data_IF_811108208166
#
_entry.id   IF_811108208166
#
_cell.length_a   1.000
_cell.length_b   1.000
_cell.length_c   1.000
_cell.angle_alpha   90.00
_cell.angle_beta   90.00
_cell.angle_gamma   90.00
#
_symmetry.space_group_name_H-M   'P 1'
#
loop_
_entity.id
_entity.type
_entity.pdbx_description
1 polymer ?
#
# COMPACT_ATOMS: atom_id res chain seq x y z
N UNK A 1 -45.80 7.53 60.31
CA UNK A 1 -45.95 8.70 61.39
C UNK A 1 -45.07 9.82 60.86
N UNK A 2 -46.03 10.98 60.72
CA UNK A 2 -46.00 12.55 60.74
C UNK A 2 -45.49 12.79 58.96
N UNK A 3 -46.72 12.96 58.52
CA UNK A 3 -46.06 14.40 57.37
C UNK A 3 -45.75 15.38 58.44
N UNK A 4 -45.05 16.50 57.41
CA UNK A 4 -45.24 18.19 57.39
C UNK A 4 -45.29 18.73 56.04
N UNK A 5 -46.14 19.46 56.12
CA UNK A 5 -46.45 20.37 54.66
C UNK A 5 -45.52 21.65 54.65
N UNK A 6 -45.09 22.30 53.58
CA UNK A 6 -45.90 23.60 53.17
C UNK A 6 -44.93 24.78 53.10
N UNK A 7 -44.57 25.39 52.33
CA UNK A 7 -45.50 26.66 51.35
C UNK A 7 -44.61 27.40 50.55
N UNK A 8 -45.34 27.65 49.61
CA UNK A 8 -45.58 28.47 48.66
C UNK A 8 -45.33 29.59 48.80
N UNK A 9 -44.01 30.26 48.25
CA UNK A 9 -43.82 31.51 47.71
C UNK A 9 -43.83 32.37 46.04
N UNK A 10 -44.67 32.95 45.79
CA UNK A 10 -44.94 33.33 44.28
C UNK A 10 -43.72 34.52 44.33
N UNK A 11 -42.88 34.42 43.23
CA UNK A 11 -41.95 36.12 42.53
C UNK A 11 -42.03 35.70 40.99
N UNK A 12 -42.46 36.89 40.92
CA UNK A 12 -42.14 37.63 39.44
C UNK A 12 -41.94 37.28 38.27
N UNK A 13 -42.61 37.04 37.18
CA UNK A 13 -42.32 36.49 35.67
C UNK A 13 -41.44 38.32 35.41
N UNK A 14 -40.30 38.09 34.97
CA UNK A 14 -39.80 38.91 34.09
C UNK A 14 -38.84 38.20 32.71
N UNK A 15 -40.40 38.58 31.62
CA UNK A 15 -39.51 38.24 29.97
C UNK A 15 -38.60 38.61 29.50
N UNK A 16 -37.14 38.39 29.23
CA UNK A 16 -36.07 38.66 28.70
C UNK A 16 -36.47 38.25 27.09
N UNK A 17 -36.91 38.23 25.96
CA UNK A 17 -36.75 38.23 24.91
C UNK A 17 -35.30 37.96 24.79
N UNK A 18 -34.63 36.65 24.30
CA UNK A 18 -33.27 36.65 23.59
C UNK A 18 -33.56 36.25 21.98
N UNK A 19 -33.41 37.22 21.39
CA UNK A 19 -33.49 37.31 19.49
C UNK A 19 -32.47 36.05 19.80
N UNK A 20 -32.67 34.84 18.82
CA UNK A 20 -32.22 33.42 18.17
C UNK A 20 -31.31 33.92 17.01
N UNK A 21 -30.19 34.29 17.00
CA UNK A 21 -29.69 34.33 15.43
C UNK A 21 -29.20 33.33 15.44
N UNK A 22 -29.86 32.17 14.83
CA UNK A 22 -29.43 30.73 13.97
C UNK A 22 -28.61 31.10 13.02
N UNK A 23 -27.06 30.93 13.70
CA UNK A 23 -25.57 30.71 13.42
C UNK A 23 -26.19 29.58 12.27
N UNK A 24 -25.86 29.18 10.99
CA UNK A 24 -25.77 27.74 10.12
C UNK A 24 -24.23 27.67 10.18
N UNK A 25 -24.08 26.70 10.74
CA UNK A 25 -22.40 26.36 11.20
C UNK A 25 -22.29 25.36 9.93
N UNK A 26 -21.53 25.81 8.81
CA UNK A 26 -21.00 25.48 8.09
C UNK A 26 -19.77 24.88 8.37
N UNK A 27 -20.37 23.75 8.45
CA UNK A 27 -18.70 22.87 8.53
C UNK A 27 -17.90 22.93 7.39
N UNK A 28 -16.59 24.06 7.55
CA UNK A 28 -15.66 24.12 6.70
C UNK A 28 -14.59 23.00 7.15
N UNK A 29 -14.33 21.97 6.27
CA UNK A 29 -13.21 20.81 5.91
C UNK A 29 -12.20 21.98 5.94
N UNK A 30 -11.50 22.16 7.16
CA UNK A 30 -10.54 23.04 6.72
C UNK A 30 -9.07 22.44 5.84
N UNK A 31 -9.04 22.63 4.41
CA UNK A 31 -7.95 22.09 3.77
C UNK A 31 -6.65 22.26 4.64
N UNK A 32 -5.72 21.43 5.02
CA UNK A 32 -4.38 21.29 5.49
C UNK A 32 -3.49 22.74 4.88
N UNK A 33 -3.51 22.86 5.85
CA UNK A 33 -2.31 24.50 4.85
C UNK A 33 -1.08 24.28 5.20
N UNK A 34 -0.38 24.17 4.05
CA UNK A 34 1.20 23.88 3.78
C UNK A 34 1.92 25.03 4.62
N UNK A 35 0.99 25.97 5.74
CA UNK A 35 1.59 26.54 6.68
C UNK A 35 2.01 25.43 7.89
N UNK A 36 3.21 25.19 7.91
CA UNK A 36 3.82 24.02 9.38
C UNK A 36 4.48 23.18 8.76
N UNK A 37 4.79 23.24 7.08
CA UNK A 37 6.24 21.98 7.26
C UNK A 37 7.31 22.50 7.76
N UNK A 38 8.24 21.50 8.33
CA UNK A 38 9.41 21.54 8.70
C UNK A 38 10.04 22.18 7.28
N UNK A 39 11.01 23.31 7.69
CA UNK A 39 11.99 24.05 6.92
C UNK A 39 13.29 23.04 7.49
N UNK A 40 13.60 22.54 8.18
CA UNK A 40 14.66 21.87 7.81
C UNK A 40 14.73 20.52 9.02
N UNK A 41 15.34 19.50 9.20
CA UNK A 41 15.80 18.48 10.06
C UNK A 41 16.53 18.92 11.14
N UNK A 42 15.84 18.71 12.25
CA UNK A 42 16.76 18.99 13.66
C UNK A 42 17.14 17.51 14.09
N UNK A 43 17.90 18.00 15.21
CA UNK A 43 17.95 16.66 16.04
C UNK A 43 17.09 15.71 16.45
N UNK A 44 17.36 14.22 15.92
CA UNK A 44 16.79 13.61 16.23
C UNK A 44 16.11 13.24 17.58
N UNK A 45 14.82 12.54 17.87
CA UNK A 45 14.28 12.14 19.28
C UNK A 45 14.31 10.92 20.10
N UNK A 46 15.05 10.50 18.99
CA UNK A 46 15.39 9.10 19.55
C UNK A 46 14.61 7.68 19.69
N UNK A 47 14.07 7.81 18.87
CA UNK A 47 13.25 6.50 18.53
C UNK A 47 12.31 6.90 17.08
N UNK A 48 11.98 5.32 16.44
CA UNK A 48 11.17 5.78 15.28
C UNK A 48 9.93 4.59 15.50
N UNK A 49 8.85 5.27 15.20
CA UNK A 49 7.80 4.04 15.05
C UNK A 49 7.44 3.68 13.72
N UNK A 50 7.16 2.24 13.24
CA UNK A 50 7.02 2.45 11.73
C UNK A 50 5.97 0.93 12.02
N UNK A 51 4.97 1.45 10.58
CA UNK A 51 4.42 0.25 10.23
C UNK A 51 4.88 0.12 8.84
N UNK A 52 5.02 -1.22 8.29
CA UNK A 52 5.82 -1.83 7.42
C UNK A 52 5.33 -2.93 6.80
N UNK A 53 5.78 -2.73 5.45
CA UNK A 53 5.65 -4.32 4.95
C UNK A 53 6.97 -5.42 5.37
N UNK A 54 5.91 -6.55 5.73
CA UNK A 54 7.99 -7.49 6.04
C UNK A 54 8.77 -7.32 5.09
N UNK A 55 9.83 -7.16 5.73
CA UNK A 55 11.11 -6.57 5.16
C UNK A 55 11.51 -5.75 4.82
N UNK A 56 10.68 -4.35 5.07
CA UNK A 56 11.43 -3.17 4.57
C UNK A 56 12.03 -2.47 5.59
N UNK A 57 12.07 -3.16 6.50
CA UNK A 57 13.28 -2.95 8.06
C UNK A 57 14.29 -3.61 8.20
N UNK A 58 14.57 -4.28 7.66
CA UNK A 58 15.88 -5.57 7.89
C UNK A 58 17.13 -4.79 8.59
N UNK A 59 17.85 -5.59 9.51
CA UNK A 59 18.69 -5.39 10.15
C UNK A 59 20.23 -4.68 9.28
N UNK A 60 20.58 -5.16 8.19
CA UNK A 60 21.47 -4.96 7.20
C UNK A 60 21.48 -2.89 6.93
N UNK A 61 20.18 -2.55 6.80
CA UNK A 61 19.95 -0.93 7.04
C UNK A 61 19.84 -0.47 8.20
N UNK A 62 18.68 -1.08 8.69
CA UNK A 62 18.39 -0.34 10.08
C UNK A 62 19.29 -0.41 11.57
N UNK A 63 20.16 -1.08 11.42
CA UNK A 63 21.48 -1.32 11.95
C UNK A 63 22.47 0.33 12.04
N UNK A 64 22.71 0.15 10.55
CA UNK A 64 23.90 1.40 10.03
C UNK A 64 22.78 2.44 10.09
N UNK A 65 21.31 3.06 10.32
CA UNK A 65 20.65 3.93 10.35
C UNK A 65 20.76 4.62 12.19
N UNK A 66 20.80 3.63 12.98
CA UNK A 66 20.13 3.58 14.22
C UNK A 66 21.54 4.21 14.56
N UNK A 67 22.85 3.41 14.02
CA UNK A 67 24.02 3.80 14.22
C UNK A 67 24.81 5.28 14.30
N UNK A 68 24.25 5.81 13.12
CA UNK A 68 24.75 6.96 12.44
C UNK A 68 23.52 8.24 13.14
N UNK A 69 22.39 8.17 13.34
CA UNK A 69 21.45 8.90 13.63
C UNK A 69 21.10 9.01 14.80
N UNK A 70 21.09 7.74 15.89
CA UNK A 70 20.95 7.95 17.20
C UNK A 70 19.22 7.96 17.40
N UNK A 71 18.75 7.22 16.26
CA UNK A 71 16.73 7.03 16.09
C UNK A 71 17.00 5.84 16.14
N UNK A 72 16.57 5.27 17.19
CA UNK A 72 16.50 3.43 17.47
C UNK A 72 14.72 3.01 16.48
N UNK A 73 14.73 2.38 15.77
CA UNK A 73 13.78 1.68 15.22
C UNK A 73 12.93 0.93 15.25
N UNK A 74 11.47 1.05 15.67
CA UNK A 74 10.88 -0.15 16.03
C UNK A 74 9.63 -0.43 14.77
N UNK A 75 9.47 -1.63 14.67
CA UNK A 75 8.83 -1.73 13.64
C UNK A 75 7.52 -2.44 13.50
N UNK A 76 6.13 -2.35 13.27
CA UNK A 76 5.46 -3.66 13.10
C UNK A 76 4.91 -4.00 11.91
N UNK A 77 4.98 -4.78 11.55
CA UNK A 77 4.71 -5.16 10.03
C UNK A 77 3.25 -5.79 10.23
N UNK A 78 3.02 -5.01 8.84
CA UNK A 78 1.47 -5.36 8.50
C UNK A 78 1.13 -6.57 7.43
N UNK A 79 0.18 -7.14 7.41
CA UNK A 79 -0.12 -7.88 5.90
C UNK A 79 -1.10 -7.63 5.40
N UNK A 80 -1.59 -6.06 5.18
CA UNK A 80 -2.23 -5.94 3.79
C UNK A 80 -2.80 -4.20 4.63
N UNK A 81 -2.75 -3.50 3.11
CA UNK A 81 -2.95 -2.13 3.32
C UNK A 81 -4.10 -1.65 4.36
N UNK A 82 -4.73 -2.40 4.93
CA UNK A 82 -6.10 -2.36 5.50
C UNK A 82 -5.73 -2.68 6.92
N UNK A 83 -4.79 -3.30 7.22
CA UNK A 83 -4.07 -3.45 8.71
C UNK A 83 -3.42 -2.02 8.55
N UNK A 84 -2.99 -1.63 7.87
CA UNK A 84 -1.91 -0.39 7.54
C UNK A 84 -2.95 0.58 8.07
N UNK A 85 -4.04 0.87 7.55
CA UNK A 85 -4.70 2.11 7.75
C UNK A 85 -5.20 2.02 9.09
N UNK A 86 -5.90 0.60 9.57
CA UNK A 86 -6.01 0.72 10.77
C UNK A 86 -5.27 0.71 11.66
N UNK A 87 -3.89 0.70 11.74
CA UNK A 87 -2.95 0.39 12.90
C UNK A 87 -2.88 2.46 13.00
N UNK A 88 -2.50 2.90 11.83
CA UNK A 88 -2.53 4.35 11.89
C UNK A 88 -3.35 5.24 12.48
N UNK A 89 -4.91 4.86 12.37
CA UNK A 89 -6.01 5.19 13.38
C UNK A 89 -6.04 4.61 14.45
N UNK A 90 -5.08 3.55 15.17
CA UNK A 90 -5.72 3.07 16.29
C UNK A 90 -5.06 4.42 17.08
N UNK A 91 -6.02 4.17 18.52
CA UNK A 91 -5.68 5.33 19.90
C UNK A 91 -5.53 6.38 19.28
N UNK A 92 -6.57 6.84 18.16
CA UNK A 92 -6.42 8.46 17.43
C UNK A 92 -5.00 8.57 17.01
N UNK A 93 -4.47 7.86 16.48
CA UNK A 93 -3.20 8.19 16.23
C UNK A 93 -2.20 8.34 16.76
N UNK A 94 -0.94 8.65 16.46
CA UNK A 94 0.21 9.06 17.00
C UNK A 94 1.10 7.91 18.13
N UNK A 95 0.64 6.46 17.41
CA UNK A 95 1.07 5.35 17.59
C UNK A 95 2.43 4.67 16.93
N UNK A 96 1.99 5.33 16.04
CA UNK A 96 3.98 5.23 15.03
C UNK A 96 3.64 6.67 14.03
N UNK A 97 4.51 6.64 13.96
CA UNK A 97 5.75 8.10 13.16
C UNK A 97 5.27 7.91 11.49
N UNK A 98 5.86 6.86 10.61
CA UNK A 98 5.22 6.78 9.62
C UNK A 98 4.78 5.26 9.50
N UNK A 99 4.22 5.30 7.62
CA UNK A 99 3.68 3.73 7.56
C UNK A 99 4.26 3.83 5.40
N UNK A 100 4.64 2.67 5.63
CA UNK A 100 5.04 2.46 4.17
C UNK A 100 3.99 1.89 3.17
N UNK A 101 3.07 2.68 2.83
CA UNK A 101 2.02 3.01 2.51
C UNK A 101 1.51 2.77 0.66
N UNK A 102 1.17 1.14 0.23
CA UNK A 102 1.08 1.40 -0.91
C UNK A 102 -0.50 2.30 -1.91
N UNK A 103 -0.22 2.45 -2.88
CA UNK A 103 -1.41 3.36 -3.75
C UNK A 103 -2.71 3.19 -3.46
N UNK A 104 -3.35 1.90 -2.79
CA UNK A 104 -4.67 1.55 -2.44
C UNK A 104 -4.95 1.67 -0.85
N UNK A 105 -3.96 2.02 -0.23
CA UNK A 105 -4.03 2.55 1.12
C UNK A 105 -3.85 4.05 0.97
N UNK A 106 -3.14 5.28 0.57
CA UNK A 106 -2.81 6.54 0.48
C UNK A 106 -3.79 7.28 0.26
N UNK A 107 -4.58 7.24 -0.71
CA UNK A 107 -5.72 8.19 -0.34
C UNK A 107 -6.61 8.13 0.96
N UNK A 108 -6.76 6.91 0.94
CA UNK A 108 -7.73 6.54 2.32
C UNK A 108 -6.86 7.56 3.84
N UNK A 109 -5.63 7.58 3.60
CA UNK A 109 -5.21 7.67 4.88
C UNK A 109 -4.80 9.16 5.22
N UNK A 110 -5.14 9.87 3.48
CA UNK A 110 -4.76 11.26 3.08
C UNK A 110 -5.98 11.90 3.48
N UNK A 111 -7.19 11.30 3.19
CA UNK A 111 -8.81 11.90 3.15
C UNK A 111 -8.77 11.72 4.43
N UNK A 112 -8.49 10.31 5.41
CA UNK A 112 -8.77 10.41 6.72
C UNK A 112 -8.21 11.49 7.54
N UNK A 113 -7.22 11.60 6.92
CA UNK A 113 -6.25 13.11 8.06
C UNK A 113 -5.31 12.04 8.73
N UNK A 114 -4.91 10.86 8.08
CA UNK A 114 -4.10 9.91 8.89
C UNK A 114 -2.39 10.66 9.00
N UNK A 115 -2.44 10.78 8.25
CA UNK A 115 -0.97 11.20 7.35
C UNK A 115 -0.65 12.90 7.40
N UNK A 116 0.33 13.52 7.35
CA UNK A 116 0.53 14.85 7.03
C UNK A 116 1.31 14.86 5.85
N UNK A 117 1.55 16.33 5.53
CA UNK A 117 2.11 16.67 4.26
C UNK A 117 3.82 16.66 4.56
N UNK A 118 4.59 16.26 3.16
CA UNK A 118 5.42 16.12 3.36
C UNK A 118 6.86 17.64 2.45
N UNK A 119 7.70 17.99 3.02
CA UNK A 119 8.61 18.59 2.58
C UNK A 119 9.66 18.00 1.80
N UNK A 120 9.05 17.74 0.40
CA UNK A 120 10.51 16.98 -0.06
C UNK A 120 11.52 18.06 -0.82
N UNK A 121 11.80 19.06 0.00
CA UNK A 121 12.55 19.61 -0.77
C UNK A 121 13.85 19.42 0.74
N UNK A 122 13.36 18.68 1.68
CA UNK A 122 14.15 18.34 2.64
C UNK A 122 14.37 16.58 2.11
N UNK A 123 13.98 16.03 1.05
CA UNK A 123 14.82 14.74 1.05
C UNK A 123 15.88 14.98 -0.46
N UNK A 124 17.28 15.20 -0.44
CA UNK A 124 17.86 15.71 -0.98
C UNK A 124 18.02 14.82 -2.75
N UNK A 125 17.98 13.38 -2.40
CA UNK A 125 17.77 11.55 -3.72
C UNK A 125 15.91 12.19 -4.08
N UNK A 126 15.23 12.94 -3.69
CA UNK A 126 14.24 12.89 -4.43
C UNK A 126 14.38 13.01 -6.11
N UNK A 127 15.35 14.37 -6.25
CA UNK A 127 15.33 15.17 -7.71
C UNK A 127 16.02 13.47 -8.28
N UNK A 128 16.39 12.62 -7.78
CA UNK A 128 16.69 11.40 -8.47
C UNK A 128 16.14 10.29 -8.46
N UNK A 129 14.92 10.59 -8.25
CA UNK A 129 13.41 9.68 -8.35
C UNK A 129 13.51 9.67 -9.86
N UNK A 130 12.72 8.09 -10.23
CA UNK A 130 12.13 8.47 -11.80
C UNK A 130 11.21 9.19 -12.16
N UNK A 131 10.35 9.95 -13.13
CA UNK A 131 9.67 11.04 -12.95
C UNK A 131 8.26 10.89 -12.54
N UNK A 132 8.02 9.48 -13.12
CA UNK A 132 6.96 8.91 -12.77
C UNK A 132 6.04 8.86 -10.95
N UNK A 133 7.06 8.69 -10.10
CA UNK A 133 7.42 8.68 -8.67
C UNK A 133 7.32 9.63 -7.67
N UNK A 134 8.18 11.01 -8.55
CA UNK A 134 8.52 11.87 -8.23
C UNK A 134 6.88 12.48 -7.45
N UNK A 135 6.16 12.73 -8.09
CA UNK A 135 4.76 13.39 -8.04
C UNK A 135 4.15 12.09 -7.78
N UNK A 136 3.67 10.75 -8.01
CA UNK A 136 2.39 9.89 -8.48
C UNK A 136 1.18 10.38 -7.77
N UNK A 137 -0.03 10.40 -8.39
CA UNK A 137 -1.45 10.48 -7.65
C UNK A 137 -1.85 9.87 -6.66
N UNK A 138 -0.99 8.87 -6.38
CA UNK A 138 -1.92 8.34 -5.40
C UNK A 138 -0.90 8.49 -3.66
N UNK A 139 0.05 9.36 -3.88
CA UNK A 139 0.78 10.08 -2.88
C UNK A 139 0.67 12.01 -2.92
N UNK A 140 0.70 12.48 -4.06
CA UNK A 140 0.15 13.46 -4.38
C UNK A 140 -1.12 14.18 -4.79
N UNK A 141 -1.53 15.16 -3.70
CA UNK A 141 -3.00 15.35 -3.78
C UNK A 141 -2.74 16.87 -4.20
N UNK A 142 -3.54 17.52 -5.41
CA UNK A 142 -3.82 18.82 -5.38
C UNK A 142 -2.35 19.62 -5.25
N UNK A 143 -1.05 19.03 -5.99
CA UNK A 143 0.33 19.64 -5.90
C UNK A 143 1.06 19.36 -4.05
N UNK A 144 -0.11 18.83 -3.65
CA UNK A 144 1.06 18.34 -2.04
C UNK A 144 0.90 16.83 -1.94
N UNK A 145 2.59 16.87 -1.32
CA UNK A 145 3.17 15.54 -1.28
C UNK A 145 2.85 15.06 0.29
N UNK A 146 2.15 14.02 0.16
CA UNK A 146 2.00 13.10 1.64
C UNK A 146 2.85 12.12 1.63
N UNK A 147 4.02 11.51 1.29
CA UNK A 147 4.78 10.76 0.89
C UNK A 147 6.28 10.36 0.42
N UNK A 148 6.91 9.93 0.44
CA UNK A 148 8.38 9.71 -0.36
C UNK A 148 8.50 8.01 -1.31
N UNK A 149 8.15 8.29 -2.08
CA UNK A 149 8.26 6.83 -2.42
C UNK A 149 9.35 6.11 -2.52
N UNK A 150 9.50 4.62 -2.16
CA UNK A 150 10.65 3.95 -1.80
C UNK A 150 10.48 2.72 -3.50
N UNK A 151 10.09 2.22 -3.63
CA UNK A 151 10.27 1.24 -4.52
C UNK A 151 9.17 0.71 -4.83
N UNK A 152 9.04 -0.28 -5.90
CA UNK A 152 7.86 -0.47 -7.13
C UNK A 152 8.30 -2.26 -7.56
N UNK A 153 6.74 -2.58 -8.05
CA UNK A 153 7.06 -3.61 -8.64
C UNK A 153 5.71 -4.51 -9.06
N UNK A 154 5.53 -5.38 -9.87
CA UNK A 154 4.29 -5.92 -10.27
C UNK A 154 3.78 -7.08 -9.40
N UNK A 155 2.61 -7.29 -9.21
CA UNK A 155 2.49 -8.46 -8.76
C UNK A 155 2.77 -9.57 -10.01
N UNK A 156 3.58 -10.74 -9.81
CA UNK A 156 3.71 -12.07 -10.74
C UNK A 156 2.98 -13.14 -9.97
N UNK A 157 2.87 -13.94 -11.50
CA UNK A 157 2.60 -15.65 -11.35
C UNK A 157 4.18 -16.14 -10.47
N UNK A 158 3.98 -16.46 -9.79
CA UNK A 158 5.16 -17.23 -9.12
C UNK A 158 4.47 -19.04 -9.03
N UNK A 159 5.46 -19.53 -9.25
CA UNK A 159 4.94 -21.61 -9.83
C UNK A 159 6.23 -22.32 -9.63
N UNK A 160 6.30 -23.39 -9.10
CA UNK A 160 7.19 -24.82 -8.80
C UNK A 160 7.57 -24.96 -10.46
N UNK A 161 8.47 -25.03 -10.50
CA UNK A 161 9.07 -25.45 -11.82
C UNK A 161 8.75 -27.09 -12.37
N UNK A 162 8.85 -27.67 -11.03
CA UNK A 162 9.20 -29.07 -10.74
C UNK A 162 7.56 -29.46 -10.81
N UNK A 163 6.30 -29.07 -10.20
CA UNK A 163 5.25 -29.15 -10.26
C UNK A 163 4.24 -28.72 -11.25
N UNK A 164 4.51 -27.45 -12.14
CA UNK A 164 3.53 -27.01 -12.77
C UNK A 164 4.07 -26.92 -13.98
N UNK A 165 3.65 -28.21 -15.00
CA UNK A 165 4.24 -27.99 -16.48
C UNK A 165 2.98 -27.98 -17.45
N UNK A 166 3.31 -27.41 -18.34
CA UNK A 166 4.36 -26.82 -19.09
C UNK A 166 4.73 -25.59 -18.21
N UNK A 167 5.61 -24.49 -18.84
CA UNK A 167 5.49 -23.36 -17.64
C UNK A 167 3.88 -22.31 -17.94
N UNK A 168 4.03 -21.61 -17.02
CA UNK A 168 2.10 -20.86 -17.51
C UNK A 168 2.57 -19.43 -17.84
N UNK A 169 1.79 -19.38 -18.88
CA UNK A 169 2.13 -17.66 -19.60
C UNK A 169 0.77 -16.71 -19.52
N UNK A 170 -0.32 -17.62 -18.56
CA UNK A 170 -1.50 -16.81 -18.61
C UNK A 170 -1.64 -16.71 -16.92
N UNK A 171 -2.29 -15.75 -16.53
CA UNK A 171 -3.22 -15.96 -15.18
C UNK A 171 -4.49 -16.59 -14.84
N UNK A 172 -4.86 -17.56 -16.11
CA UNK A 172 -5.87 -18.44 -16.15
C UNK A 172 -5.29 -19.58 -15.18
N UNK A 173 -4.54 -20.19 -15.08
CA UNK A 173 -4.11 -21.07 -14.27
C UNK A 173 -4.28 -21.17 -12.71
N UNK A 174 -4.26 -20.12 -12.26
CA UNK A 174 -4.49 -19.59 -10.75
C UNK A 174 -6.47 -19.49 -10.74
N UNK A 175 -7.13 -19.48 -11.59
CA UNK A 175 -8.51 -19.18 -11.70
C UNK A 175 -9.23 -20.65 -12.33
N UNK A 176 -8.65 -21.22 -12.46
CA UNK A 176 -8.65 -23.01 -12.63
C UNK A 176 -8.59 -23.71 -12.13
N UNK A 177 -9.10 -24.89 -11.97
CA UNK A 177 -9.68 -25.76 -11.04
C UNK A 177 -8.16 -27.07 -11.22
N UNK A 178 -6.99 -27.15 -12.29
CA UNK A 178 -5.63 -27.63 -12.59
C UNK A 178 -5.21 -27.89 -11.02
N UNK A 179 -4.65 -26.65 -9.80
CA UNK A 179 -3.84 -26.57 -9.22
C UNK A 179 -4.88 -26.67 -8.14
N UNK A 180 -6.41 -27.38 -7.91
CA UNK A 180 -6.75 -27.05 -6.43
C UNK A 180 -6.55 -27.49 -5.59
N UNK A 181 -6.40 -26.57 -4.62
CA UNK A 181 -5.73 -26.90 -3.08
C UNK A 181 -4.15 -26.72 -3.23
N UNK A 182 -3.61 -25.83 -4.22
CA UNK A 182 -1.93 -25.97 -4.00
C UNK A 182 -1.48 -24.36 -4.76
N UNK A 183 -2.91 -23.48 -5.07
CA UNK A 183 -2.81 -22.39 -5.42
C UNK A 183 -2.85 -21.99 -3.49
N UNK A 184 -2.22 -20.16 -4.10
CA UNK A 184 -2.29 -19.15 -2.89
C UNK A 184 -2.16 -17.84 -3.60
N UNK A 185 -2.76 -16.77 -2.82
CA UNK A 185 -2.89 -15.62 -3.54
C UNK A 185 -2.94 -15.07 -2.15
N UNK A 186 -2.71 -12.87 -2.44
CA UNK A 186 -2.87 -12.74 -1.09
C UNK A 186 -4.35 -12.43 -0.31
N UNK A 187 -4.49 -12.46 1.16
CA UNK A 187 -5.78 -11.68 1.38
C UNK A 187 -5.87 -10.30 1.51
N UNK A 188 -6.15 -9.33 0.28
CA UNK A 188 -6.38 -8.31 0.25
C UNK A 188 -7.44 -7.88 -1.20
N UNK A 189 -8.32 -6.83 -0.73
CA UNK A 189 -9.46 -6.74 -1.28
C UNK A 189 -9.12 -6.16 -3.05
N UNK A 190 -7.80 -5.89 -3.17
CA UNK A 190 -6.53 -5.21 -4.11
C UNK A 190 -6.97 -6.31 -5.22
N UNK A 191 -7.01 -7.56 -5.04
CA UNK A 191 -7.09 -8.76 -5.52
C UNK A 191 -8.27 -8.60 -6.57
N UNK A 192 -9.49 -7.70 -6.55
CA UNK A 192 -10.36 -7.81 -7.40
C UNK A 192 -9.82 -6.70 -8.16
N UNK A 193 -8.90 -5.98 -8.57
CA UNK A 193 -8.65 -5.69 -9.46
C UNK A 193 -7.24 -6.33 -10.07
N UNK A 194 -6.54 -7.66 -9.77
CA UNK A 194 -6.51 -8.34 -10.39
C UNK A 194 -7.63 -9.55 -11.31
N UNK A 195 -8.13 -9.62 -10.88
CA UNK A 195 -9.57 -10.27 -11.52
C UNK A 195 -9.68 -9.59 -12.78
N UNK A 196 -10.02 -8.29 -12.59
CA UNK A 196 -10.53 -6.72 -13.33
C UNK A 196 -9.76 -7.03 -14.68
N UNK A 197 -8.44 -7.20 -14.34
CA UNK A 197 -7.35 -7.05 -15.24
C UNK A 197 -7.26 -8.03 -16.13
N UNK A 198 -7.12 -9.60 -15.61
CA UNK A 198 -7.54 -10.46 -16.21
C UNK A 198 -8.86 -10.68 -16.98
N UNK A 199 -9.58 -10.44 -16.33
CA UNK A 199 -11.20 -9.95 -17.32
C UNK A 199 -11.21 -8.75 -18.58
N UNK A 200 -10.61 -7.76 -18.00
CA UNK A 200 -10.61 -7.09 -19.66
C UNK A 200 -9.71 -7.45 -20.62
N UNK A 201 -9.01 -8.28 -20.71
CA UNK A 201 -8.55 -9.21 -21.67
C UNK A 201 -9.66 -10.42 -21.70
N UNK A 202 -9.89 -10.78 -21.24
CA UNK A 202 -10.42 -12.25 -21.67
C UNK A 202 -11.94 -11.93 -21.77
N UNK A 203 -12.82 -10.98 -21.63
CA UNK A 203 -14.12 -11.03 -21.86
C UNK A 203 -13.81 -9.57 -21.60
N UNK A 204 -13.95 -8.84 -23.17
CA UNK A 204 -13.52 -7.39 -23.61
C UNK A 204 -14.73 -6.77 -23.58
N UNK A 205 -15.99 -7.43 -23.74
CA UNK A 205 -17.43 -7.11 -23.75
C UNK A 205 -17.67 -6.51 -22.21
N UNK A 206 -17.20 -6.47 -21.09
CA UNK A 206 -17.40 -6.21 -19.94
C UNK A 206 -16.95 -4.56 -20.15
N UNK A 207 -15.54 -3.87 -21.07
CA UNK A 207 -15.59 -2.68 -21.01
C UNK A 207 -14.68 -2.29 -20.17
N UNK A 208 -13.83 -3.13 -19.31
CA UNK A 208 -12.84 -2.88 -17.96
C UNK A 208 -11.54 -2.15 -18.68
N UNK A 209 -11.68 -0.71 -18.66
CA UNK A 209 -10.47 -0.01 -18.87
C UNK A 209 -9.45 0.40 -18.01
N UNK A 210 -9.92 0.38 -16.66
CA UNK A 210 -9.00 0.61 -15.59
C UNK A 210 -9.44 -0.38 -14.54
N UNK A 211 -8.88 -1.33 -14.06
CA UNK A 211 -9.07 -2.51 -13.43
C UNK A 211 -9.34 -2.07 -11.37
N UNK A 212 -9.14 -0.82 -11.16
CA UNK A 212 -9.63 -0.06 -10.21
C UNK A 212 -10.90 0.71 -9.92
N UNK A 213 -11.20 1.34 -11.89
CA UNK A 213 -12.21 1.98 -11.41
C UNK A 213 -13.65 1.52 -12.13
N UNK A 214 -13.90 1.01 -11.75
CA UNK A 214 -15.23 -0.33 -11.77
C UNK A 214 -16.93 -0.05 -11.08
N UNK A 215 -17.42 0.33 -12.37
CA UNK A 215 -18.57 -0.20 -12.07
C UNK A 215 -19.23 -1.15 -11.27
N UNK A 216 -20.92 -1.05 -10.81
CA UNK A 216 -20.87 -2.59 -10.39
C UNK A 216 -21.54 -3.53 -11.17
N UNK A 217 -21.60 -3.28 -11.97
CA UNK A 217 -21.68 -4.69 -13.23
C UNK A 217 -19.87 -5.17 -13.41
N UNK A 218 -19.00 -4.50 -13.21
CA UNK A 218 -18.21 -5.14 -14.08
C UNK A 218 -16.98 -5.34 -12.09
N UNK A 219 -18.19 -5.04 -10.80
CA UNK A 219 -17.18 -5.34 -9.76
C UNK A 219 -17.24 -6.93 -9.49
N UNK A 220 -18.94 -6.88 -9.68
CA UNK A 220 -19.84 -8.04 -9.92
C UNK A 220 -18.94 -9.00 -10.76
N UNK A 221 -18.63 -8.96 -11.95
CA UNK A 221 -18.05 -9.46 -12.33
C UNK A 221 -16.16 -10.39 -11.92
N UNK A 222 -15.86 -9.29 -11.86
CA UNK A 222 -14.52 -9.69 -10.80
C UNK A 222 -14.44 -10.42 -9.24
N UNK A 223 -15.83 -10.26 -9.10
CA UNK A 223 -15.96 -10.84 -7.68
C UNK A 223 -16.60 -11.99 -7.86
N UNK A 224 -17.56 -12.35 -8.59
CA UNK A 224 -17.80 -13.96 -9.53
C UNK A 224 -16.42 -14.48 -10.07
N UNK A 225 -15.75 -14.61 -10.68
CA UNK A 225 -14.34 -15.09 -10.76
C UNK A 225 -14.09 -15.50 -9.68
N UNK A 226 -13.62 -14.38 -8.88
CA UNK A 226 -12.57 -14.71 -7.46
C UNK A 226 -13.32 -15.61 -6.31
N UNK A 227 -14.93 -15.77 -6.11
CA UNK A 227 -15.87 -16.89 -5.99
C UNK A 227 -15.61 -18.11 -6.50
N UNK A 228 -15.86 -18.04 -7.47
CA UNK A 228 -15.47 -19.30 -8.51
C UNK A 228 -14.03 -20.02 -8.01
N UNK A 229 -13.17 -18.77 -7.68
CA UNK A 229 -11.41 -19.56 -7.76
C UNK A 229 -11.13 -20.25 -6.27
N UNK A 230 -12.13 -19.37 -5.12
CA UNK A 230 -12.16 -19.51 -3.55
C UNK A 230 -11.76 -21.10 -3.04
N UNK A 231 -12.58 -22.03 -4.24
CA UNK A 231 -12.80 -23.24 -3.38
C UNK A 231 -11.25 -24.15 -3.95
N UNK A 232 -10.57 -23.18 -5.02
CA UNK A 232 -9.51 -23.86 -5.76
C UNK A 232 -8.46 -23.58 -4.77
N UNK A 233 -8.22 -22.29 -3.40
CA UNK A 233 -7.18 -21.81 -2.75
C UNK A 233 -6.90 -22.42 -1.41
N UNK A 234 -5.25 -22.56 -1.65
CA UNK A 234 -5.43 -23.18 -0.40
C UNK A 234 -4.95 -22.76 1.23
N UNK A 235 -4.44 -21.18 0.61
CA UNK A 235 -4.40 -20.68 1.76
C UNK A 235 -4.73 -18.79 1.16
N UNK A 236 -5.08 -17.98 1.94
CA UNK A 236 -4.75 -16.50 1.18
C UNK A 236 -3.82 -16.36 2.32
N UNK A 237 -2.82 -15.66 2.09
CA UNK A 237 -1.40 -14.99 2.39
C UNK A 237 -1.42 -13.82 3.07
N UNK A 238 -1.15 -13.52 4.24
CA UNK A 238 -1.05 -11.79 4.89
C UNK A 238 -0.16 -11.53 4.77
N UNK A 239 1.20 -12.14 5.44
CA UNK A 239 2.61 -11.86 5.53
C UNK A 239 3.10 -12.76 4.62
N UNK A 240 3.98 -12.17 3.34
CA UNK A 240 4.93 -12.68 2.28
C UNK A 240 5.65 -14.05 2.50
N UNK A 241 6.11 -14.05 4.32
CA UNK A 241 6.83 -15.39 4.58
C UNK A 241 5.79 -16.26 4.78
N UNK A 242 4.37 -16.00 4.89
CA UNK A 242 3.23 -17.19 4.84
C UNK A 242 3.51 -18.15 3.53
N UNK A 243 3.49 -17.44 2.57
CA UNK A 243 3.58 -17.73 1.17
C UNK A 243 5.19 -18.81 0.87
N UNK A 244 6.34 -17.64 1.34
CA UNK A 244 7.53 -18.29 1.26
C UNK A 244 7.44 -19.97 1.77
N UNK A 245 6.81 -20.00 3.31
CA UNK A 245 6.64 -21.45 3.67
C UNK A 245 5.89 -22.92 3.17
N UNK A 246 4.73 -22.01 2.50
CA UNK A 246 3.74 -22.79 1.63
C UNK A 246 4.39 -23.64 0.47
N UNK A 247 5.42 -22.51 -0.06
CA UNK A 247 6.15 -23.16 -1.68
C UNK A 247 7.35 -24.10 -0.79
N UNK A 248 7.68 -23.70 0.19
CA UNK A 248 8.97 -24.39 0.83
C UNK A 248 8.64 -26.06 0.99
N UNK A 249 7.15 -25.77 1.61
CA UNK A 249 6.92 -26.95 2.36
C UNK A 249 6.04 -27.97 1.00
N UNK A 250 5.91 -27.60 -0.02
CA UNK A 250 5.58 -28.17 -1.55
C UNK A 250 3.73 -27.90 -0.89
N UNK A 251 3.35 -27.16 -0.30
CA UNK A 251 1.46 -27.09 0.37
C UNK A 251 1.34 -25.89 -0.85
N UNK A 252 1.60 -25.17 -1.37
CA UNK A 252 1.19 -24.17 -2.61
C UNK A 252 2.63 -24.89 -4.13
N UNK A 253 2.07 -24.59 -5.34
CA UNK A 253 3.05 -24.92 -6.51
C UNK A 253 2.63 -23.56 -6.91
N UNK A 254 2.03 -23.12 -7.17
CA UNK A 254 1.39 -21.14 -8.04
C UNK A 254 0.96 -20.85 -7.39
N UNK A 255 0.85 -19.27 -7.50
CA UNK A 255 0.11 -18.49 -6.83
C UNK A 255 0.58 -16.73 -7.68
N UNK A 256 -0.40 -15.67 -6.85
CA UNK A 256 -0.27 -14.64 -6.73
C UNK A 256 1.18 -14.04 -5.80
N UNK A 257 1.86 -13.41 -6.38
CA UNK A 257 2.89 -13.19 -5.42
C UNK A 257 3.95 -11.65 -5.67
N UNK A 258 4.38 -11.03 -4.83
CA UNK A 258 5.29 -10.11 -5.09
C UNK A 258 6.84 -10.79 -5.37
N UNK A 259 8.08 -9.86 -6.40
CA UNK A 259 9.47 -10.31 -6.32
C UNK A 259 9.84 -10.45 -4.96
N UNK A 260 9.61 -9.79 -3.73
CA UNK A 260 10.11 -10.57 -2.71
C UNK A 260 10.38 -11.78 -2.61
N UNK A 261 8.94 -12.76 -2.26
CA UNK A 261 8.80 -13.97 -2.26
C UNK A 261 9.69 -14.76 -2.76
N UNK A 262 9.99 -14.37 -4.35
CA UNK A 262 10.32 -15.30 -5.36
C UNK A 262 11.95 -15.18 -5.54
N UNK A 263 12.76 -13.61 -4.81
CA UNK A 263 13.92 -13.65 -4.41
C UNK A 263 14.35 -14.77 -3.44
N UNK A 264 13.35 -15.17 -1.82
CA UNK A 264 14.03 -15.66 -0.92
C UNK A 264 13.95 -17.04 -1.43
N UNK A 265 12.79 -17.42 -2.65
CA UNK A 265 12.84 -18.86 -2.63
C UNK A 265 14.01 -19.40 -3.44
N UNK A 266 14.10 -18.60 -4.18
CA UNK A 266 15.66 -18.50 -5.13
C UNK A 266 16.93 -18.94 -4.25
N UNK A 267 17.05 -18.34 -3.24
CA UNK A 267 17.88 -18.16 -2.32
C UNK A 267 18.03 -19.15 -1.44
N UNK A 268 16.89 -19.73 -0.81
CA UNK A 268 16.89 -21.11 -0.11
C UNK A 268 16.55 -21.79 -0.90
N UNK A 269 17.14 -22.02 -2.32
CA UNK A 269 16.86 -23.01 -3.88
C UNK A 269 15.40 -23.93 -3.64
N UNK A 270 14.74 -23.19 -3.65
CA UNK A 270 13.59 -23.37 -3.98
C UNK A 270 13.31 -24.07 -5.64
N UNK A 271 12.96 -25.11 -6.25
CA UNK A 271 12.99 -24.73 -7.72
C UNK A 271 11.52 -23.84 -8.35
N UNK A 272 11.79 -22.58 -8.18
CA UNK A 272 10.96 -21.52 -8.62
C UNK A 272 10.90 -20.63 -9.39
N UNK A 273 9.94 -20.28 -10.37
CA UNK A 273 9.96 -19.10 -11.43
C UNK A 273 8.93 -18.03 -10.98
N UNK A 274 9.11 -16.86 -11.13
CA UNK A 274 8.17 -16.20 -11.82
C UNK A 274 7.99 -15.26 -12.95
N UNK A 275 6.88 -15.16 -13.47
CA UNK A 275 6.39 -14.41 -14.97
C UNK A 275 5.62 -13.14 -14.67
N UNK A 276 5.45 -12.36 -15.44
CA UNK A 276 4.08 -11.14 -15.79
C UNK A 276 3.20 -11.88 -16.97
N UNK A 277 2.29 -12.12 -16.70
CA UNK A 277 1.35 -13.48 -17.91
C UNK A 277 1.09 -12.52 -18.71
N UNK A 278 0.83 -12.93 -20.02
CA UNK A 278 0.08 -12.06 -21.26
C UNK A 278 -0.66 -11.32 -21.04
N UNK A 279 -1.54 -11.56 -20.39
CA UNK A 279 -2.73 -10.55 -19.67
C UNK A 279 -1.79 -9.41 -19.14
N UNK A 280 -0.64 -8.86 -18.84
CA UNK A 280 -0.26 -7.72 -18.01
C UNK A 280 -0.41 -8.58 -16.26
N UNK A 281 0.22 -7.63 -15.40
CA UNK A 281 0.16 -7.41 -14.10
C UNK A 281 -0.39 -6.07 -13.56
N UNK A 282 -1.02 -6.01 -12.35
CA UNK A 282 -1.19 -4.97 -11.33
C UNK A 282 0.40 -4.85 -10.92
N UNK A 283 0.09 -3.79 -10.32
CA UNK A 283 1.76 -3.51 -9.45
C UNK A 283 1.38 -2.16 -8.12
N UNK A 284 2.51 -2.56 -7.39
CA UNK A 284 2.14 -1.47 -6.00
C UNK A 284 3.88 -0.72 -6.59
N UNK A 285 3.82 1.18 -6.14
CA UNK A 285 4.62 1.78 -5.71
C UNK A 285 4.43 2.44 -4.34
N UNK A 286 5.29 1.75 -3.26
CA UNK A 286 4.84 2.00 -1.94
C UNK A 286 5.85 3.48 -2.03
N UNK A 287 5.00 4.20 -0.69
CA UNK A 287 6.17 5.03 -0.39
C UNK A 287 5.91 5.22 1.26
N UNK A 288 6.43 5.94 1.93
CA UNK A 288 6.81 6.57 3.32
C UNK A 288 6.10 7.72 3.46
N UNK A 289 5.26 7.58 4.49
CA UNK A 289 4.07 9.11 4.85
C UNK A 289 4.22 9.32 6.34
N UNK A 290 4.11 10.05 6.52
CA UNK A 290 4.50 10.75 7.65
C UNK A 290 3.06 10.71 8.91
N UNK A 291 2.91 10.05 9.60
CA UNK A 291 1.48 10.53 10.82
C UNK A 291 1.22 11.50 10.98
N UNK A 292 0.11 11.99 10.37
CA UNK A 292 -0.67 13.20 11.22
C UNK A 292 -0.22 13.70 12.72
N UNK A 293 0.15 12.94 13.57
CA UNK A 293 0.33 12.59 14.49
C UNK A 293 1.36 12.13 15.26
N UNK A 294 2.75 12.37 14.62
CA UNK A 294 4.50 12.04 14.39
C UNK A 294 4.72 12.84 15.57
N UNK A 295 5.08 11.41 17.21
CA UNK A 295 6.14 12.11 17.72
C UNK A 295 7.82 12.52 17.52
N UNK A 296 8.20 11.62 16.42
CA UNK A 296 9.53 11.72 16.07
C UNK A 296 9.75 11.61 14.58
N UNK A 297 9.13 13.15 13.86
CA UNK A 297 9.47 13.89 12.68
C UNK A 297 10.42 13.84 12.46
N UNK A 298 11.27 14.63 13.36
CA UNK A 298 12.83 14.85 12.38
C UNK A 298 13.59 13.13 12.42
N UNK A 299 13.97 11.99 13.59
CA UNK A 299 13.55 10.83 12.62
C UNK A 299 12.84 10.05 11.68
N UNK A 300 11.92 10.26 11.52
CA UNK A 300 10.91 10.47 9.88
C UNK A 300 11.56 10.28 8.93
N UNK A 301 12.05 12.14 8.89
CA UNK A 301 12.59 12.86 7.87
C UNK A 301 14.45 11.78 7.59
N UNK A 302 15.27 11.84 8.79
CA UNK A 302 16.22 11.02 8.43
C UNK A 302 15.81 9.85 8.20
N UNK A 303 15.11 8.95 8.05
CA UNK A 303 14.96 7.74 7.87
C UNK A 303 14.40 7.51 6.54
N UNK A 304 13.63 8.79 5.86
CA UNK A 304 13.65 8.36 4.63
C UNK A 304 14.80 8.99 3.47
N UNK A 305 15.27 10.08 4.55
CA UNK A 305 17.10 10.57 3.76
C UNK A 305 17.86 9.29 3.51
N UNK A 306 17.91 7.83 4.81
CA UNK A 306 18.60 7.15 4.62
C UNK A 306 18.45 5.78 3.65
N UNK A 307 16.81 5.89 3.34
CA UNK A 307 16.49 4.89 2.63
C UNK A 307 16.15 5.34 1.41
N UNK A 308 16.13 6.21 1.27
CA UNK A 308 16.02 7.11 -0.56
C UNK A 308 17.63 7.23 -1.29
N UNK A 309 18.58 6.77 -0.13
CA UNK A 309 20.28 6.98 -0.24
C UNK A 309 20.19 6.04 -1.83
N UNK A 310 21.04 6.26 -3.02
CA UNK A 310 21.39 5.20 -4.07
C UNK A 310 21.85 3.84 -3.48
N UNK A 311 22.42 3.88 -2.08
CA UNK A 311 23.25 2.73 -2.05
C UNK A 311 21.90 1.82 -1.11
N UNK A 312 21.39 2.61 0.05
CA UNK A 312 20.32 1.62 0.66
C UNK A 312 19.34 1.14 -0.02
N UNK A 313 18.64 2.08 -1.11
CA UNK A 313 18.14 1.24 -2.28
C UNK A 313 18.60 0.41 -3.30
N UNK A 314 19.38 0.24 -3.81
CA UNK A 314 20.53 -0.76 -4.07
C UNK A 314 20.62 -2.10 -3.00
N UNK A 315 20.93 -2.24 -2.03
CA UNK A 315 20.62 -2.50 -1.01
C UNK A 315 19.04 -3.79 -1.11
N UNK A 316 18.56 -2.76 -0.97
CA UNK A 316 17.17 -3.02 -0.59
C UNK A 316 16.10 -3.51 -2.00
N UNK A 317 16.63 -3.27 -3.03
CA UNK A 317 16.31 -3.42 -4.38
C UNK A 317 16.64 -4.93 -4.59
N UNK A 318 18.10 -5.08 -4.37
CA UNK A 318 18.75 -7.00 -4.46
C UNK A 318 17.60 -7.64 -3.31
N UNK A 319 17.95 -7.27 -2.28
CA UNK A 319 17.31 -8.01 -0.87
C UNK A 319 15.87 -8.54 -1.42
N UNK A 320 14.49 -7.40 -1.80
CA UNK A 320 13.33 -7.72 -2.15
C UNK A 320 13.27 -8.39 -4.05
N UNK A 321 14.13 -7.99 -4.97
CA UNK A 321 13.81 -8.31 -5.90
C UNK A 321 12.89 -7.28 -6.73
N UNK A 322 12.96 -6.30 -6.07
CA UNK A 322 12.02 -5.27 -6.39
C UNK A 322 12.44 -4.17 -7.65
N UNK A 323 12.64 -3.27 -7.56
CA UNK A 323 12.51 -1.92 -8.46
C UNK A 323 12.41 -0.54 -7.99
N UNK A 324 14.14 -0.25 -7.74
CA UNK A 324 14.16 1.04 -7.06
C UNK A 324 13.65 2.48 -7.43
N UNK A 325 13.23 3.51 -6.91
CA UNK A 325 13.19 4.68 -7.59
C UNK A 325 13.93 5.52 -7.81
N UNK A 326 15.44 5.26 -7.37
CA UNK A 326 16.38 6.72 -7.50
C UNK A 326 17.66 5.65 -8.58
N UNK A 327 17.27 6.08 -9.40
CA UNK A 327 18.06 5.84 -10.96
C UNK A 327 19.51 6.06 -10.68
N UNK A 328 20.13 6.63 -9.55
CA UNK A 328 21.07 6.23 -8.95
C UNK A 328 21.97 4.96 -8.50
N UNK A 329 20.64 3.81 -8.20
CA UNK A 329 21.28 3.12 -7.36
C UNK A 329 21.78 1.76 -8.58
N UNK A 330 21.45 1.68 -9.98
CA UNK A 330 21.81 0.59 -10.79
C UNK A 330 22.74 0.90 -11.23
N UNK A 331 24.25 1.59 -10.95
CA UNK A 331 25.09 1.21 -10.91
C UNK A 331 25.91 0.09 -9.59
N UNK A 332 25.54 1.22 -7.89
CA UNK A 332 25.80 0.06 -7.26
C UNK A 332 25.14 -1.18 -6.98
N UNK A 333 23.94 -1.65 -7.32
CA UNK A 333 23.40 -2.60 -7.82
C UNK A 333 24.21 -3.47 -8.89
N UNK A 334 24.51 -2.94 -9.61
CA UNK A 334 25.86 -4.20 -10.49
C UNK A 334 27.16 -4.29 -9.60
N UNK A 335 27.59 -3.53 -9.12
CA UNK A 335 28.64 -3.77 -8.28
C UNK A 335 28.60 -4.78 -7.09
N UNK A 336 27.07 -4.10 -6.60
CA UNK A 336 26.82 -5.65 -5.20
C UNK A 336 26.57 -6.59 -5.89
N UNK A 337 25.64 -7.18 -7.07
CA UNK A 337 25.18 -7.90 -7.84
C UNK A 337 25.49 -7.99 -9.06
N UNK A 338 26.25 -8.40 -10.10
CA UNK A 338 26.36 -8.56 -11.14
C UNK A 338 25.29 -8.76 -11.84
N UNK A 339 23.99 -8.16 -13.11
CA UNK A 339 22.98 -7.95 -13.70
C UNK A 339 21.94 -7.83 -13.32
N UNK A 340 22.35 -7.33 -11.70
CA UNK A 340 20.86 -6.86 -10.90
C UNK A 340 20.04 -5.85 -10.94
N UNK A 341 20.70 -4.50 -12.01
CA UNK A 341 20.05 -3.73 -12.42
C UNK A 341 19.14 -4.44 -13.62
N UNK A 342 19.70 -5.05 -14.43
CA UNK A 342 18.61 -5.59 -15.64
C UNK A 342 17.40 -6.67 -15.09
N UNK A 343 17.80 -7.03 -13.65
CA UNK A 343 16.96 -8.40 -13.35
C UNK A 343 16.03 -7.62 -12.27
N UNK A 344 16.31 -6.55 -11.90
CA UNK A 344 15.00 -5.69 -11.27
C UNK A 344 14.71 -4.96 -11.57
N UNK A 345 15.40 -4.89 -13.04
CA UNK A 345 14.37 -3.64 -14.23
C UNK A 345 14.61 -1.84 -13.69
N UNK A 346 15.94 -1.66 -12.93
CA UNK A 346 16.00 -0.76 -12.35
C UNK A 346 16.56 0.47 -13.58
N UNK A 347 16.97 0.31 -14.83
CA UNK A 347 17.58 0.65 -15.84
C UNK A 347 16.58 0.89 -16.84
N UNK A 348 15.15 -0.31 -16.91
CA UNK A 348 14.11 -0.56 -17.14
C UNK A 348 13.30 0.94 -18.32
N UNK A 349 12.92 1.00 -19.40
CA UNK A 349 12.33 2.25 -20.34
C UNK A 349 11.38 2.20 -19.40
N UNK A 350 10.46 4.04 -19.30
CA UNK A 350 9.15 4.10 -19.01
C UNK A 350 7.83 3.13 -19.70
N UNK A 351 8.24 2.86 -21.09
CA UNK A 351 6.98 1.94 -21.24
C UNK A 351 7.15 0.60 -20.40
N UNK A 352 8.07 0.01 -19.93
CA UNK A 352 8.02 -1.03 -18.57
C UNK A 352 7.12 -0.43 -17.61
N UNK A 353 7.51 0.59 -16.70
CA UNK A 353 6.31 1.07 -16.06
C UNK A 353 4.83 1.75 -15.99
N UNK A 354 5.12 1.91 -17.55
CA UNK A 354 3.29 2.01 -18.15
C UNK A 354 2.60 0.85 -18.37
N UNK A 355 3.20 -0.28 -17.98
CA UNK A 355 2.65 -1.75 -18.57
C UNK A 355 2.31 -2.21 -17.28
N UNK A 356 2.52 -1.42 -16.49
CA UNK A 356 1.72 -2.46 -14.97
C UNK A 356 0.87 -0.94 -14.46
N UNK A 357 -0.28 -2.12 -14.22
CA UNK A 357 -1.33 -1.61 -13.64
C UNK A 357 -1.27 -0.73 -11.75
N UNK A 358 -0.49 0.25 -11.78
CA UNK A 358 -0.05 0.40 -10.13
C UNK A 358 -1.46 0.77 -9.27
N UNK A 359 -1.45 -0.02 -8.21
CA UNK A 359 -2.60 0.35 -7.28
C UNK A 359 -2.99 1.48 -6.79
N UNK A 360 -4.40 1.64 -6.93
CA UNK A 360 -4.44 2.99 -6.28
C UNK A 360 -6.14 2.73 -5.86
N UNK A 361 -6.79 3.64 -4.75
CA UNK A 361 -7.56 3.60 -4.29
C UNK A 361 -8.94 3.65 -5.03
N UNK A 362 -9.60 2.87 -4.89
CA UNK A 362 -10.94 3.11 -5.85
C UNK A 362 -11.47 4.16 -4.92
N UNK A 363 -12.33 4.82 -6.16
CA UNK A 363 -13.32 5.91 -5.29
C UNK A 363 -14.73 6.21 -6.05
N UNK A 364 -15.65 6.30 -5.45
CA UNK A 364 -16.50 6.69 -5.80
C UNK A 364 -17.07 7.14 -7.60
N UNK A 365 -16.04 8.35 -7.85
CA UNK A 365 -16.00 9.07 -8.93
C UNK A 365 -15.07 8.81 -9.31
N UNK A 366 -15.02 7.64 -11.07
CA UNK A 366 -14.11 7.76 -12.13
C UNK A 366 -13.43 8.74 -12.10
N UNK A 367 -11.92 9.06 -12.75
CA UNK A 367 -10.86 9.82 -13.22
C UNK A 367 -11.88 10.65 -14.80
N UNK A 368 -12.39 9.35 -14.84
CA UNK A 368 -13.00 10.28 -16.48
C UNK A 368 -14.22 10.78 -16.25
N UNK A 369 -14.83 11.13 -15.29
CA UNK A 369 -15.78 11.93 -14.72
C UNK A 369 -16.88 11.57 -15.01
N UNK A 370 -17.03 10.33 -14.55
CA UNK A 370 -18.34 9.35 -14.77
C UNK A 370 -18.42 9.22 -12.97
N UNK A 371 -19.45 9.23 -12.68
CA UNK A 371 -20.06 8.94 -10.92
C UNK A 371 -20.24 8.11 -11.00
N UNK A 372 -20.06 6.51 -11.85
CA UNK A 372 -20.85 5.38 -11.60
C UNK A 372 -19.44 4.35 -10.84
N UNK A 373 -18.45 4.84 -10.29
CA UNK A 373 -17.29 3.94 -9.95
C UNK A 373 -18.01 3.04 -8.28
N UNK A 374 -17.38 2.30 -8.05
CA UNK A 374 -17.73 1.69 -6.82
C UNK A 374 -15.93 1.78 -5.93
N UNK A 375 -16.74 2.49 -4.55
CA UNK A 375 -15.52 3.25 -3.57
C UNK A 375 -15.05 1.87 -2.97
N UNK A 376 -13.89 1.65 -1.96
CA UNK A 376 -12.96 1.03 -1.71
C UNK A 376 -14.00 -0.04 -0.25
N UNK A 377 -15.15 0.81 0.04
CA UNK A 377 -15.61 0.21 0.72
C UNK A 377 -16.54 -0.66 0.66
N UNK A 378 -17.11 -0.44 -0.62
CA UNK A 378 -17.74 -1.68 -1.52
C UNK A 378 -17.01 -3.05 -1.59
N UNK A 379 -15.72 -2.29 -2.21
CA UNK A 379 -14.72 -3.23 -2.50
C UNK A 379 -14.54 -4.55 -0.90
N UNK A 380 -14.02 -3.38 0.06
CA UNK A 380 -14.29 -4.05 1.08
C UNK A 380 -15.71 -5.55 1.45
N UNK A 381 -16.31 -5.38 1.38
CA UNK A 381 -17.85 -5.81 1.46
C UNK A 381 -18.09 -6.78 0.18
N UNK A 382 -17.55 -6.22 -0.38
CA UNK A 382 -17.11 -7.86 -1.62
C UNK A 382 -16.66 -8.43 -1.54
N UNK A 383 -14.89 -8.42 -0.96
CA UNK A 383 -14.09 -9.42 -0.43
C UNK A 383 -14.23 -10.28 0.70
N UNK A 384 -14.95 -9.23 1.80
CA UNK A 384 -15.52 -10.47 2.57
C UNK A 384 -16.57 -11.69 2.02
N UNK A 385 -17.49 -11.51 0.72
CA UNK A 385 -18.01 -12.13 -0.01
C UNK A 385 -16.95 -13.11 -0.44
N UNK A 386 -16.38 -12.87 -0.56
CA UNK A 386 -14.98 -13.94 -1.15
C UNK A 386 -14.46 -14.93 -0.87
N UNK A 387 -14.08 -14.07 0.50
CA UNK A 387 -13.49 -14.91 1.43
C UNK A 387 -14.20 -15.66 2.76
N UNK A 388 -15.28 -15.58 2.46
CA UNK A 388 -16.08 -16.36 4.05
C UNK A 388 -17.35 -15.18 4.77
#
# INVERSE_FOLDING_TARGET
MKLARVDWALGAVLAVMIVGASACGSSSSSKPSSAGLPSKIGAGEGQLYLVAWEGYTQPEWVKPFEKSTGCVVHSKYAGSSDEMVTLMRQNGGGQYDMVSASGDASLRLIDGGDVAPVNVALVPEWKNFIPQLQSPSHNTVNGTHYGISLQWGPNTLLYNTKSVKPAPTSWAEIYSPKYKGEITVPDNPIQIADAALYLSKTQPSLGIEDPYELTERQLDAAVELLKKQHPYIKKYWSLASDEIELFKNGDAVIGAAWPYQYSTLVADHVPVKQIIPEQGATGWADTWMLSAHAKDPNCAYKWVNWVSSPKVQAEQAISYGETPVNTKACPIMEELSKGSCVTYHANAPASYFDSIKFWKTPVAKCDNGRSECEDYSVWQQKWTEVTG
#
